data_IF_422159688300
#
_entry.id   IF_422159688300
#
_cell.length_a   1.000
_cell.length_b   1.000
_cell.length_c   1.000
_cell.angle_alpha   90.00
_cell.angle_beta   90.00
_cell.angle_gamma   90.00
#
_symmetry.space_group_name_H-M   'P 1'
#
loop_
_entity.id
_entity.type
_entity.pdbx_description
1 polymer ?
#
# COMPACT_ATOMS: atom_id res chain seq x y z
N UNK A 1 -0.84 26.16 12.63
CA UNK A 1 -1.37 25.82 11.13
C UNK A 1 -1.80 24.54 11.85
N UNK A 2 -3.43 24.30 12.15
CA UNK A 2 -3.75 22.45 12.07
C UNK A 2 -3.28 21.99 10.79
N UNK A 3 -2.78 21.01 10.69
CA UNK A 3 -2.11 19.95 9.32
C UNK A 3 -3.51 19.36 9.25
N UNK A 4 -4.17 18.95 8.44
CA UNK A 4 -5.21 17.91 8.38
C UNK A 4 -4.69 16.96 8.37
N UNK A 5 -5.30 15.95 8.77
CA UNK A 5 -5.13 14.49 9.29
C UNK A 5 -4.91 13.97 7.36
N UNK A 6 -5.21 14.28 6.46
CA UNK A 6 -5.86 13.83 4.99
C UNK A 6 -4.71 14.45 4.34
N UNK A 7 -3.68 15.12 4.38
CA UNK A 7 -2.48 15.77 3.71
C UNK A 7 -1.56 14.73 3.72
N UNK A 8 -1.56 13.54 3.72
CA UNK A 8 -0.23 12.51 3.77
C UNK A 8 -0.64 10.93 4.13
N UNK A 9 -2.39 11.24 4.39
CA UNK A 9 -2.55 9.33 4.41
C UNK A 9 -2.11 8.63 2.83
N UNK A 10 -1.61 7.39 2.89
CA UNK A 10 -1.42 6.27 2.23
C UNK A 10 -2.08 6.12 1.48
N UNK A 11 -2.46 5.52 0.16
CA UNK A 11 -3.71 4.28 0.07
C UNK A 11 -3.21 3.77 -0.84
N UNK A 12 -4.05 2.61 -1.13
CA UNK A 12 -3.50 1.75 -2.41
C UNK A 12 -4.13 1.55 -3.37
N UNK A 13 -3.67 2.03 -4.41
CA UNK A 13 -4.89 1.93 -6.02
C UNK A 13 -4.42 0.34 -6.53
N UNK A 14 -3.28 0.39 -6.81
CA UNK A 14 -3.20 -1.34 -6.75
C UNK A 14 -4.05 -2.56 -6.41
N UNK A 15 -5.40 -2.07 -5.99
CA UNK A 15 -5.94 -2.66 -5.06
C UNK A 15 -7.15 -3.66 -5.82
N UNK A 16 -6.96 -2.25 -6.60
CA UNK A 16 -7.91 -2.67 -8.22
C UNK A 16 -7.83 -3.60 -9.12
N UNK A 17 -6.26 -4.06 -8.83
CA UNK A 17 -5.61 -4.94 -10.39
C UNK A 17 -6.54 -6.13 -10.28
N UNK A 18 -6.57 -7.41 -9.26
CA UNK A 18 -7.04 -8.28 -8.97
C UNK A 18 -8.54 -8.21 -9.90
N UNK A 19 -9.56 -7.10 -9.41
CA UNK A 19 -10.89 -7.11 -10.14
C UNK A 19 -10.58 -6.72 -11.86
N UNK A 20 -9.71 -5.53 -12.15
CA UNK A 20 -9.61 -5.46 -13.44
C UNK A 20 -9.25 -6.90 -14.42
N UNK A 21 -8.03 -7.57 -13.77
CA UNK A 21 -7.50 -8.72 -14.72
C UNK A 21 -8.78 -9.65 -14.74
N UNK A 22 -9.10 -10.04 -13.82
CA UNK A 22 -10.56 -10.98 -13.37
C UNK A 22 -11.76 -10.45 -14.65
N UNK A 23 -11.81 -9.15 -14.64
CA UNK A 23 -12.89 -8.69 -15.86
C UNK A 23 -12.18 -8.76 -17.43
N UNK A 24 -11.11 -8.16 -17.34
CA UNK A 24 -9.86 -8.61 -18.86
C UNK A 24 -9.99 -10.08 -18.87
N UNK A 25 -9.80 -10.99 -18.74
CA UNK A 25 -9.87 -12.14 -18.50
C UNK A 25 -11.07 -12.82 -19.29
N UNK A 26 -12.39 -12.36 -18.45
CA UNK A 26 -13.44 -12.73 -18.80
C UNK A 26 -14.17 -12.63 -20.23
N UNK A 27 -13.42 -11.04 -20.17
CA UNK A 27 -14.01 -10.37 -21.75
C UNK A 27 -12.59 -10.77 -23.11
N UNK A 28 -11.82 -11.43 -22.48
CA UNK A 28 -10.65 -12.24 -23.46
C UNK A 28 -9.58 -10.62 -23.96
N UNK A 29 -9.43 -9.63 -23.08
CA UNK A 29 -9.22 -8.23 -23.28
C UNK A 29 -7.75 -8.37 -23.63
N UNK A 30 -6.58 -7.87 -24.86
CA UNK A 30 -5.28 -7.26 -24.68
C UNK A 30 -4.99 -6.83 -23.27
N UNK A 31 -3.64 -7.11 -23.41
CA UNK A 31 -2.67 -6.17 -22.07
C UNK A 31 -3.02 -4.80 -22.25
N UNK A 32 -3.08 -4.36 -23.60
CA UNK A 32 -2.73 -2.84 -23.65
C UNK A 32 -4.32 -1.70 -23.18
N UNK A 33 -5.12 -2.50 -23.05
CA UNK A 33 -6.61 -2.11 -22.99
C UNK A 33 -6.77 -2.29 -21.47
N UNK A 34 -6.10 -3.94 -20.62
CA UNK A 34 -5.82 -3.76 -19.25
C UNK A 34 -5.58 -2.63 -18.54
N UNK A 35 -3.99 -2.34 -19.23
CA UNK A 35 -3.49 -0.78 -18.47
C UNK A 35 -3.54 -0.20 -18.83
N UNK A 36 -4.36 0.29 -19.74
CA UNK A 36 -5.42 1.78 -19.74
C UNK A 36 -6.31 1.49 -18.73
N UNK A 37 -7.51 0.46 -18.47
CA UNK A 37 -7.93 0.87 -17.61
C UNK A 37 -7.66 0.61 -16.03
N UNK A 38 -6.18 0.57 -15.75
CA UNK A 38 -5.61 0.62 -14.32
C UNK A 38 -5.43 1.53 -14.42
N UNK A 39 -4.50 2.24 -15.75
CA UNK A 39 -4.79 3.76 -15.58
C UNK A 39 -5.41 4.93 -14.83
N UNK A 40 -6.77 4.32 -15.90
CA UNK A 40 -7.79 5.26 -15.66
C UNK A 40 -8.53 5.30 -13.99
N UNK A 41 -8.78 3.56 -13.11
CA UNK A 41 -8.56 3.42 -11.98
C UNK A 41 -7.71 4.30 -11.14
N UNK A 42 -6.19 4.10 -11.42
CA UNK A 42 -5.24 5.36 -10.31
C UNK A 42 -5.75 6.56 -10.88
N UNK A 43 -6.22 7.10 -11.72
CA UNK A 43 -6.19 8.28 -12.36
C UNK A 43 -7.79 9.08 -11.05
N UNK A 44 -9.02 7.81 -11.26
CA UNK A 44 -10.12 8.32 -10.82
C UNK A 44 -9.85 8.20 -9.26
N UNK A 45 -8.89 7.01 -8.65
CA UNK A 45 -8.33 6.98 -7.17
C UNK A 45 -7.70 8.40 -6.46
N UNK A 46 -6.64 8.60 -7.22
CA UNK A 46 -5.72 9.72 -6.85
C UNK A 46 -6.72 10.99 -6.42
N UNK A 47 -7.67 11.27 -7.81
CA UNK A 47 -8.57 12.40 -7.66
C UNK A 47 -9.31 12.57 -6.76
N UNK A 48 -10.01 11.46 -6.06
CA UNK A 48 -10.94 11.11 -5.09
C UNK A 48 -9.75 11.33 -3.41
N UNK A 49 -8.70 10.93 -3.64
CA UNK A 49 -8.03 10.54 -2.48
C UNK A 49 -7.71 12.40 -2.32
N UNK A 50 -6.85 13.11 -3.29
CA UNK A 50 -6.77 14.48 -3.23
C UNK A 50 -7.39 14.98 -2.75
N UNK A 51 -8.89 15.25 -3.28
CA UNK A 51 -9.85 16.18 -3.47
C UNK A 51 -10.71 16.17 -2.22
N UNK A 52 -10.71 14.99 -1.66
CA UNK A 52 -12.00 14.46 -0.40
C UNK A 52 -11.49 14.41 0.77
N UNK A 53 -12.15 14.75 1.89
CA UNK A 53 -11.46 14.44 3.89
C UNK A 53 -12.60 13.33 4.36
N UNK A 54 -12.19 12.50 3.25
CA UNK A 54 -13.25 11.20 3.81
C UNK A 54 -12.85 10.69 4.72
N UNK A 55 -11.07 10.32 5.16
CA UNK A 55 -10.78 9.14 5.91
C UNK A 55 -11.08 10.31 7.26
N UNK A 56 -10.86 11.30 7.23
CA UNK A 56 -11.22 12.79 8.53
C UNK A 56 -12.50 11.99 9.05
N UNK A 57 -13.09 11.97 8.04
CA UNK A 57 -14.75 11.78 8.90
C UNK A 57 -14.84 10.07 9.17
N UNK A 58 -13.61 9.33 8.82
CA UNK A 58 -14.09 7.86 9.58
C UNK A 58 -14.18 7.33 8.01
N UNK A 59 -14.22 7.68 7.05
CA UNK A 59 -14.26 6.17 5.54
C UNK A 59 -12.30 5.65 5.23
N UNK A 60 -12.80 4.75 5.22
CA UNK A 60 -11.49 3.87 4.66
C UNK A 60 -11.09 4.26 3.02
N UNK A 61 -9.71 4.19 2.90
CA UNK A 61 -9.47 3.65 1.55
C UNK A 61 -9.92 3.22 0.57
N UNK A 62 -10.64 2.20 1.37
CA UNK A 62 -11.16 1.65 0.64
C UNK A 62 -12.31 1.58 -0.26
N UNK A 63 -13.16 2.55 0.70
CA UNK A 63 -14.10 3.20 -0.30
C UNK A 63 -13.37 3.68 -2.17
N UNK A 64 -12.24 4.36 -1.61
CA UNK A 64 -11.22 4.72 -3.39
C UNK A 64 -11.12 3.43 -4.13
N UNK A 65 -10.79 2.14 -3.45
CA UNK A 65 -10.58 1.79 -4.28
C UNK A 65 -12.43 0.62 -5.21
N UNK A 66 -13.05 0.75 -4.31
CA UNK A 66 -14.55 1.07 -4.54
C UNK A 66 -14.79 1.09 -6.00
N UNK A 67 -14.79 2.84 -5.67
CA UNK A 67 -15.16 4.04 -7.17
C UNK A 67 -14.29 3.77 -8.43
N UNK A 68 -12.90 3.38 -8.25
CA UNK A 68 -12.07 3.45 -8.95
C UNK A 68 -11.79 2.15 -9.52
N UNK A 69 -12.24 1.25 -9.11
CA UNK A 69 -12.59 -0.36 -9.74
C UNK A 69 -13.55 -0.42 -10.48
N UNK A 70 -14.68 0.20 -9.88
CA UNK A 70 -15.71 0.15 -10.96
C UNK A 70 -15.53 0.67 -11.96
N UNK A 71 -15.05 2.25 -12.36
CA UNK A 71 -14.67 2.74 -13.20
C UNK A 71 -14.22 2.17 -14.45
N UNK A 72 -12.44 1.63 -13.96
CA UNK A 72 -11.80 0.74 -14.74
C UNK A 72 -12.23 -0.51 -15.65
N UNK A 73 -13.53 -1.08 -14.45
CA UNK A 73 -14.49 -2.36 -14.86
C UNK A 73 -15.35 -2.16 -15.78
N UNK A 74 -15.99 -0.93 -15.90
CA UNK A 74 -16.84 0.07 -16.78
C UNK A 74 -16.15 0.24 -17.96
N UNK A 75 -14.72 0.65 -17.98
CA UNK A 75 -13.84 0.92 -19.49
C UNK A 75 -14.02 0.03 -19.84
N UNK A 76 -13.69 -1.69 -19.22
CA UNK A 76 -13.02 -2.83 -19.75
C UNK A 76 -14.69 -3.82 -20.60
N UNK A 77 -15.56 -3.15 -19.92
CA UNK A 77 -17.07 -3.61 -19.92
C UNK A 77 -17.55 -3.16 -21.47
N UNK A 78 -16.45 -2.03 -21.91
CA UNK A 78 -17.71 -1.37 -23.01
C UNK A 78 -18.30 -0.50 -22.81
N UNK A 79 -19.25 0.07 -21.45
CA UNK A 79 -20.58 0.95 -21.19
C UNK A 79 -20.86 2.09 -21.73
N UNK A 80 -21.79 2.17 -22.17
CA UNK A 80 -21.91 3.35 -22.41
C UNK A 80 -22.17 4.20 -21.59
N UNK A 81 -21.85 5.70 -21.91
CA UNK A 81 -22.06 6.75 -20.93
C UNK A 81 -23.29 7.06 -19.61
N UNK A 82 -24.13 6.59 -19.89
CA UNK A 82 -25.87 6.00 -18.89
C UNK A 82 -24.75 5.03 -18.07
N UNK A 83 -24.52 3.86 -18.65
CA UNK A 83 -24.55 2.96 -18.16
C UNK A 83 -22.97 2.66 -16.58
N UNK A 84 -21.89 4.08 -17.36
CA UNK A 84 -20.88 4.19 -16.89
C UNK A 84 -21.49 5.36 -15.40
N UNK A 85 -22.07 5.46 -15.94
CA UNK A 85 -22.70 6.78 -14.12
C UNK A 85 -23.59 5.68 -13.78
N UNK A 86 -24.39 5.12 -13.90
CA UNK A 86 -24.89 3.70 -12.93
C UNK A 86 -24.06 3.37 -11.87
N UNK A 87 -23.01 2.80 -12.60
CA UNK A 87 -21.67 1.72 -12.09
C UNK A 87 -21.17 2.73 -11.18
N UNK A 88 -20.74 3.86 -11.63
CA UNK A 88 -19.97 4.72 -10.37
C UNK A 88 -21.25 4.81 -9.17
N UNK A 89 -22.46 5.43 -9.72
CA UNK A 89 -23.45 5.50 -8.65
C UNK A 89 -23.35 4.81 -7.79
N UNK A 90 -23.75 3.36 -8.14
CA UNK A 90 -23.66 1.57 -7.55
C UNK A 90 -22.47 1.54 -6.62
N UNK A 91 -21.33 2.00 -7.25
CA UNK A 91 -20.02 2.16 -6.13
C UNK A 91 -19.72 3.05 -5.16
N UNK A 92 -20.65 3.57 -5.06
CA UNK A 92 -20.76 5.13 -4.31
C UNK A 92 -21.72 4.66 -2.65
N UNK A 93 -23.31 4.35 -3.65
CA UNK A 93 -24.26 4.16 -2.26
C UNK A 93 -24.00 3.27 -1.29
N UNK A 94 -23.73 2.09 -1.83
CA UNK A 94 -23.91 0.74 -0.81
C UNK A 94 -22.66 0.84 -0.04
N UNK A 95 -21.61 1.34 -0.40
CA UNK A 95 -20.22 0.73 -0.32
C UNK A 95 -19.10 1.86 0.36
N UNK A 96 -19.99 2.54 1.47
CA UNK A 96 -19.17 3.00 2.51
C UNK A 96 -18.33 2.35 3.49
N UNK A 97 -16.88 2.13 3.38
CA UNK A 97 -16.14 1.74 4.03
C UNK A 97 -15.59 2.32 5.76
N UNK A 98 -15.70 1.81 6.65
CA UNK A 98 -15.55 2.38 7.86
C UNK A 98 -13.99 2.31 8.25
N UNK A 99 -13.60 3.48 8.47
CA UNK A 99 -11.99 3.55 9.39
C UNK A 99 -11.74 2.93 10.20
N UNK A 100 -12.39 2.22 11.03
CA UNK A 100 -12.26 1.42 11.85
C UNK A 100 -12.19 0.08 12.03
N UNK A 101 -11.44 -0.36 10.31
CA UNK A 101 -11.33 -1.54 9.88
C UNK A 101 -9.39 -1.37 10.31
N UNK A 102 -9.01 -0.12 10.75
CA UNK A 102 -7.33 0.66 10.30
C UNK A 102 -7.28 0.96 11.86
N UNK A 103 -8.23 0.84 12.83
CA UNK A 103 -7.69 1.50 14.55
C UNK A 103 -7.66 0.28 15.43
N UNK A 104 -6.55 0.47 16.61
CA UNK A 104 -6.90 -0.29 17.44
C UNK A 104 -6.29 -1.30 17.31
N UNK A 105 -6.44 -2.49 17.77
CA UNK A 105 -5.71 -3.97 17.61
C UNK A 105 -6.67 -4.44 15.97
N UNK A 106 -5.48 -4.25 15.20
CA UNK A 106 -6.17 -4.68 13.65
C UNK A 106 -6.30 -6.00 13.72
N UNK A 107 -7.27 -6.62 12.60
CA UNK A 107 -7.60 -7.93 12.19
C UNK A 107 -7.44 -8.11 11.39
N UNK A 108 -8.04 -9.72 10.51
CA UNK A 108 -7.78 -10.44 9.72
C UNK A 108 -8.25 -9.69 8.02
N UNK A 109 -9.58 -8.99 9.38
CA UNK A 109 -10.82 -7.86 7.84
C UNK A 109 -9.72 -6.69 7.21
N UNK A 110 -8.72 -6.17 8.23
CA UNK A 110 -7.94 -5.14 7.06
C UNK A 110 -7.09 -4.81 6.20
N UNK A 111 -6.65 -6.92 6.09
CA UNK A 111 -6.59 -7.44 4.54
C UNK A 111 -7.49 -7.69 3.82
N UNK A 112 -8.65 -8.05 4.15
CA UNK A 112 -9.83 -8.17 3.13
C UNK A 112 -10.50 -6.84 2.84
N UNK A 113 -10.67 -6.11 3.48
CA UNK A 113 -10.94 -5.00 3.20
C UNK A 113 -11.23 -4.10 1.72
N UNK A 114 -9.78 -4.23 1.07
CA UNK A 114 -9.39 -3.45 0.19
C UNK A 114 -9.91 -4.61 -1.18
N UNK A 115 -9.66 -6.12 -1.24
CA UNK A 115 -10.64 -7.33 -1.64
C UNK A 115 -11.49 -7.17 -2.29
N UNK A 116 -12.59 -6.98 -0.82
CA UNK A 116 -14.07 -6.56 -0.63
C UNK A 116 -14.33 -5.12 -1.42
N UNK A 117 -13.71 -4.54 -1.52
CA UNK A 117 -13.93 -2.86 -2.12
C UNK A 117 -13.75 -3.40 -3.53
N UNK A 118 -12.61 -3.94 -4.44
CA UNK A 118 -12.39 -4.06 -5.37
C UNK A 118 -13.46 -5.38 -6.20
N UNK A 119 -14.02 -6.29 -5.68
CA UNK A 119 -15.33 -7.39 -5.87
C UNK A 119 -16.11 -6.28 -5.84
N UNK A 120 -16.62 -5.50 -5.28
CA UNK A 120 -17.58 -4.37 -4.49
C UNK A 120 -17.87 -3.53 -6.18
N UNK A 121 -16.46 -3.01 -6.74
CA UNK A 121 -16.74 -1.89 -7.95
C UNK A 121 -16.60 -2.70 -9.22
N UNK A 122 -16.22 -4.29 -9.43
CA UNK A 122 -16.59 -5.23 -10.69
C UNK A 122 -18.07 -5.16 -10.42
N UNK A 123 -18.76 -5.78 -9.12
CA UNK A 123 -19.92 -5.98 -9.07
C UNK A 123 -20.55 -4.94 -9.70
N UNK A 124 -20.44 -3.54 -8.89
CA UNK A 124 -21.04 -2.24 -9.21
C UNK A 124 -21.33 -2.30 -11.06
N UNK A 125 -20.15 -2.64 -11.66
CA UNK A 125 -19.59 -2.56 -13.04
C UNK A 125 -20.66 -3.23 -13.97
N UNK A 126 -20.90 -4.66 -13.16
CA UNK A 126 -21.29 -5.86 -14.12
C UNK A 126 -23.07 -5.62 -13.92
N UNK A 127 -23.11 -5.18 -12.60
CA UNK A 127 -24.96 -4.58 -12.78
C UNK A 127 -25.34 -3.32 -13.53
N UNK A 128 -24.74 -2.65 -13.55
CA UNK A 128 -24.74 -1.67 -14.47
C UNK A 128 -24.69 -1.96 -15.99
N UNK A 129 -24.21 -3.03 -16.69
CA UNK A 129 -24.24 -3.53 -17.81
C UNK A 129 -25.39 -4.49 -18.44
N UNK A 130 -26.04 -4.72 -16.94
CA UNK A 130 -27.19 -5.82 -16.78
C UNK A 130 -28.30 -4.56 -16.98
N UNK A 131 -28.17 -3.56 -16.58
CA UNK A 131 -29.07 -2.65 -16.59
C UNK A 131 -29.88 -2.20 -15.56
N UNK A 132 -28.84 -2.41 -14.25
CA UNK A 132 -28.92 -1.86 -13.25
C UNK A 132 -28.89 -0.94 -12.82
N UNK A 133 -30.28 0.14 -12.68
CA UNK A 133 -30.13 1.78 -12.70
C UNK A 133 -30.12 2.07 -11.21
N UNK A 134 -29.35 3.28 -10.92
CA UNK A 134 -28.78 3.85 -9.56
C UNK A 134 -29.17 5.64 -9.73
N UNK A 135 -29.26 5.95 -8.34
CA UNK A 135 -29.38 7.37 -8.00
C UNK A 135 -28.54 8.26 -8.98
N UNK A 136 -28.88 9.17 -9.79
CA UNK A 136 -27.99 10.00 -10.68
C UNK A 136 -27.26 10.43 -10.07
N UNK A 137 -27.46 11.07 -8.77
CA UNK A 137 -26.63 12.16 -7.90
C UNK A 137 -25.75 11.85 -7.06
N UNK A 138 -24.70 10.71 -6.81
CA UNK A 138 -24.77 9.92 -5.43
C UNK A 138 -23.52 11.10 -4.71
N UNK A 139 -22.93 11.75 -5.27
CA UNK A 139 -22.10 12.71 -4.19
C UNK A 139 -23.03 13.91 -4.07
N UNK A 140 -23.35 14.81 -4.84
CA UNK A 140 -24.19 16.11 -4.78
C UNK A 140 -25.97 16.35 -4.29
N UNK A 141 -26.33 14.99 -4.90
CA UNK A 141 -27.61 14.98 -4.34
C UNK A 141 -28.06 15.26 -2.88
N UNK A 142 -29.48 15.08 -2.40
CA UNK A 142 -29.92 14.88 -1.18
C UNK A 142 -29.78 13.80 -0.65
N UNK A 143 -29.00 13.85 0.82
CA UNK A 143 -28.58 12.83 1.38
C UNK A 143 -27.60 11.53 0.70
N UNK A 144 -26.46 12.50 -0.56
CA UNK A 144 -25.69 12.10 -1.01
C UNK A 144 -24.25 12.19 -0.41
N UNK A 145 -23.22 11.87 -0.97
CA UNK A 145 -21.88 11.66 -0.01
C UNK A 145 -21.37 12.68 0.67
N UNK A 146 -21.74 14.22 0.28
CA UNK A 146 -21.49 15.32 0.51
C UNK A 146 -22.08 16.10 1.79
N UNK A 147 -23.13 15.03 2.29
CA UNK A 147 -23.88 14.80 3.23
C UNK A 147 -22.85 14.37 4.60
N UNK A 148 -21.99 13.53 4.33
CA UNK A 148 -20.91 13.06 5.54
C UNK A 148 -19.84 13.29 5.47
N UNK A 149 -19.54 14.21 4.08
CA UNK A 149 -18.06 15.21 3.56
C UNK A 149 -18.12 16.55 3.87
N UNK A 150 -17.07 17.12 3.80
CA UNK A 150 -17.47 18.03 2.64
C UNK A 150 -17.37 18.11 0.75
N UNK A 151 -18.10 19.23 0.53
CA UNK A 151 -17.70 19.27 -1.08
C UNK A 151 -16.52 19.28 -1.55
N UNK A 152 -16.46 18.58 -2.52
CA UNK A 152 -15.08 18.54 -3.27
C UNK A 152 -15.69 18.46 -4.88
N UNK A 153 -14.31 18.47 -5.43
CA UNK A 153 -14.61 18.80 -6.93
C UNK A 153 -13.25 17.59 -7.19
N UNK A 154 -13.77 17.16 -8.07
CA UNK A 154 -12.56 15.88 -8.55
C UNK A 154 -11.55 16.99 -9.56
N UNK A 155 -10.96 17.20 -9.54
CA UNK A 155 -9.56 17.65 -10.60
C UNK A 155 -8.77 16.48 -11.14
N UNK A 156 -8.94 16.11 -12.68
CA UNK A 156 -7.99 15.15 -13.34
C UNK A 156 -6.98 16.36 -14.15
N UNK A 157 -5.75 15.80 -13.68
CA UNK A 157 -4.98 16.20 -13.98
C UNK A 157 -3.90 15.46 -15.21
N UNK A 158 -4.16 16.47 -16.43
CA UNK A 158 -3.82 15.74 -17.32
C UNK A 158 -2.45 15.70 -18.04
N UNK A 159 -1.65 15.83 -16.97
CA UNK A 159 -0.19 15.91 -17.63
C UNK A 159 -0.09 14.69 -17.78
N UNK A 160 0.30 13.62 -16.87
CA UNK A 160 0.77 12.03 -16.65
C UNK A 160 -0.33 11.77 -16.09
N UNK A 161 -0.87 9.98 -16.81
CA UNK A 161 -1.11 8.84 -15.94
C UNK A 161 -0.92 8.83 -14.31
N UNK A 162 -1.86 8.92 -13.30
CA UNK A 162 -1.33 9.00 -11.75
C UNK A 162 -0.53 7.71 -11.25
N UNK A 163 -0.88 6.27 -12.30
CA UNK A 163 -0.09 5.40 -12.18
C UNK A 163 1.64 5.37 -11.99
N UNK A 164 1.89 6.45 -12.61
CA UNK A 164 3.75 6.60 -12.62
C UNK A 164 4.42 7.56 -11.35
N UNK A 165 3.36 7.75 -10.60
CA UNK A 165 3.36 8.75 -9.24
C UNK A 165 3.27 7.88 -8.21
N UNK A 166 2.73 6.78 -8.14
CA UNK A 166 2.73 5.51 -7.21
C UNK A 166 3.97 5.27 -6.53
N UNK A 167 3.93 5.16 -5.60
CA UNK A 167 4.83 4.75 -5.10
C UNK A 167 4.85 3.02 -4.42
N UNK A 168 6.08 2.73 -5.48
CA UNK A 168 6.46 1.09 -4.84
C UNK A 168 7.01 0.73 -3.14
N UNK A 169 6.27 -0.18 -2.75
CA UNK A 169 7.60 -0.80 -1.52
C UNK A 169 8.30 -1.91 -2.19
N UNK A 170 9.84 -1.86 -1.47
CA UNK A 170 10.42 -2.30 -1.36
C UNK A 170 10.32 -3.68 -0.80
N UNK A 171 10.00 -3.14 0.67
CA UNK A 171 9.22 -4.62 1.89
C UNK A 171 8.07 -4.73 1.69
N UNK A 172 7.68 -5.83 2.41
CA UNK A 172 6.35 -6.04 2.53
C UNK A 172 5.71 -5.64 3.85
N UNK A 173 5.48 -4.54 4.20
CA UNK A 173 4.97 -4.06 5.24
C UNK A 173 4.21 -2.73 5.05
N UNK A 174 4.52 -2.03 6.09
CA UNK A 174 3.57 -0.45 6.06
C UNK A 174 4.64 0.17 5.81
N UNK A 175 4.04 1.14 4.30
CA UNK A 175 4.55 2.27 3.76
C UNK A 175 5.73 3.10 4.30
N UNK A 176 5.10 3.21 5.72
CA UNK A 176 6.57 4.33 6.40
C UNK A 176 7.26 3.66 7.63
N UNK A 177 7.18 2.91 7.04
CA UNK A 177 8.55 1.73 7.94
C UNK A 177 9.70 1.34 6.73
N UNK A 178 9.02 1.94 5.53
CA UNK A 178 10.61 1.62 3.85
C UNK A 178 11.98 2.19 4.55
N UNK A 179 11.90 2.77 4.72
CA UNK A 179 13.05 4.18 4.75
C UNK A 179 13.91 3.89 6.08
N UNK A 180 13.32 3.61 7.31
CA UNK A 180 13.83 3.18 8.02
C UNK A 180 14.32 1.56 8.09
N UNK A 181 13.76 0.64 7.30
CA UNK A 181 14.22 -0.72 6.98
C UNK A 181 15.42 -0.39 6.08
N UNK A 182 15.79 0.68 5.28
CA UNK A 182 16.84 0.26 4.19
C UNK A 182 17.83 1.24 5.41
N UNK A 183 17.76 1.52 6.09
CA UNK A 183 18.87 1.98 7.10
C UNK A 183 19.06 1.00 8.12
N UNK A 184 18.32 0.11 8.40
CA UNK A 184 18.61 -1.33 9.60
C UNK A 184 19.76 -1.74 8.85
N UNK A 185 19.05 -2.31 7.21
CA UNK A 185 20.01 -3.16 7.01
C UNK A 185 21.42 -2.38 6.44
N UNK A 186 21.82 -1.24 6.22
CA UNK A 186 23.03 -0.65 6.04
C UNK A 186 23.56 -0.62 7.27
N UNK A 187 22.92 -0.36 8.93
CA UNK A 187 23.41 -0.53 9.87
C UNK A 187 24.15 -1.86 10.54
N UNK A 188 23.06 -3.09 10.07
CA UNK A 188 23.34 -4.48 10.36
C UNK A 188 24.76 -4.64 9.85
N UNK A 189 25.21 -4.32 8.84
CA UNK A 189 26.54 -4.30 8.56
C UNK A 189 27.76 -3.55 9.50
N UNK A 190 27.26 -2.63 10.25
CA UNK A 190 28.67 -1.86 11.19
C UNK A 190 27.94 -1.41 12.02
N UNK A 191 27.14 -2.91 12.96
CA UNK A 191 27.08 -2.67 14.47
C UNK A 191 27.08 -4.61 14.58
N UNK A 192 27.28 -4.80 15.61
CA UNK A 192 26.99 -6.33 16.26
C UNK A 192 25.59 -5.71 17.00
N UNK A 193 24.86 -6.69 16.94
CA UNK A 193 23.45 -6.39 17.83
C UNK A 193 23.35 -6.54 19.19
N UNK A 194 24.16 -7.73 19.89
CA UNK A 194 24.73 -7.38 21.10
C UNK A 194 25.22 -6.44 21.80
N UNK A 195 26.41 -5.44 20.89
CA UNK A 195 26.61 -4.65 21.64
C UNK A 195 25.98 -3.03 21.62
N UNK A 196 24.59 -3.45 21.01
CA UNK A 196 23.54 -2.11 21.25
C UNK A 196 23.10 -2.07 22.60
N UNK A 197 23.41 -0.79 23.37
CA UNK A 197 22.42 0.06 24.62
C UNK A 197 21.48 0.35 23.83
N UNK A 198 21.18 1.09 22.99
CA UNK A 198 20.00 1.66 23.07
C UNK A 198 19.49 2.53 21.49
N UNK A 199 18.78 2.18 21.01
CA UNK A 199 18.44 2.81 19.64
C UNK A 199 17.12 3.64 19.59
N UNK A 200 17.82 4.76 18.70
CA UNK A 200 16.68 5.91 18.42
C UNK A 200 16.14 6.51 17.15
N UNK A 201 15.17 6.13 17.20
CA UNK A 201 14.59 6.63 15.32
C UNK A 201 13.65 7.81 15.59
N UNK A 202 14.03 8.72 15.02
CA UNK A 202 13.56 10.12 14.29
C UNK A 202 12.75 9.75 12.81
N UNK A 203 11.56 10.27 13.08
CA UNK A 203 10.94 10.00 12.10
C UNK A 203 9.83 11.71 11.89
N UNK A 204 9.09 11.81 10.31
CA UNK A 204 7.98 12.65 10.44
C UNK A 204 6.71 12.24 11.22
N UNK A 205 5.86 13.06 11.17
CA UNK A 205 4.60 12.46 12.54
C UNK A 205 3.55 11.66 12.09
N UNK A 206 3.52 11.41 11.12
CA UNK A 206 2.64 10.66 10.26
C UNK A 206 3.04 9.42 10.47
N UNK A 207 4.47 9.02 10.24
CA UNK A 207 5.45 7.46 9.82
C UNK A 207 5.00 7.03 11.93
N UNK A 208 5.27 8.23 12.77
CA UNK A 208 5.42 7.75 14.02
C UNK A 208 3.96 7.49 14.59
N UNK A 209 2.90 8.26 14.21
CA UNK A 209 1.50 8.23 13.90
C UNK A 209 1.13 6.42 14.12
N UNK A 210 1.25 6.12 12.93
CA UNK A 210 0.83 5.08 12.25
C UNK A 210 1.40 3.55 12.82
N UNK A 211 2.92 3.66 13.07
CA UNK A 211 3.78 2.58 13.45
C UNK A 211 4.79 2.88 14.50
N UNK A 212 4.42 3.70 15.40
CA UNK A 212 5.13 3.95 17.02
C UNK A 212 4.40 4.16 18.29
N UNK A 213 2.91 5.49 17.08
CA UNK A 213 2.46 5.70 18.74
C UNK A 213 1.72 4.87 19.73
N UNK A 214 1.35 3.59 19.54
CA UNK A 214 0.71 2.90 20.38
C UNK A 214 1.73 1.83 20.89
N UNK A 215 1.59 1.99 22.14
CA UNK A 215 2.27 0.59 23.30
C UNK A 215 2.25 -0.62 22.25
N UNK A 216 1.24 -0.83 21.90
CA UNK A 216 1.15 -2.47 21.21
C UNK A 216 2.62 -3.38 20.38
N UNK A 217 2.67 -1.45 19.77
CA UNK A 217 3.69 -2.19 18.46
C UNK A 217 4.61 -2.50 19.21
N UNK A 218 5.27 -2.43 20.72
CA UNK A 218 6.68 -3.00 21.03
C UNK A 218 6.66 -4.37 21.51
N UNK A 219 5.46 -5.01 21.09
CA UNK A 219 4.67 -6.24 21.47
C UNK A 219 3.93 -7.05 20.81
N UNK A 220 4.35 -6.87 19.46
CA UNK A 220 3.05 -7.48 18.49
C UNK A 220 2.30 -9.07 19.08
N UNK A 221 1.36 -9.63 18.58
CA UNK A 221 1.51 -10.62 18.98
C UNK A 221 0.57 -11.15 17.79
N UNK A 222 0.50 -10.02 16.61
CA UNK A 222 0.40 -11.41 15.30
C UNK A 222 0.68 -10.44 14.22
N UNK A 223 0.18 -10.98 12.79
CA UNK A 223 1.13 -10.03 11.90
C UNK A 223 0.81 -8.93 11.54
N UNK A 224 -0.70 -8.44 11.93
CA UNK A 224 -1.50 -7.37 11.15
C UNK A 224 -0.79 -6.23 11.79
N UNK A 225 -0.45 -6.55 13.94
CA UNK A 225 0.28 -5.49 14.56
C UNK A 225 2.09 -5.42 14.07
N UNK A 226 2.25 -6.30 13.62
CA UNK A 226 4.10 -6.31 13.52
C UNK A 226 3.92 -6.10 12.40
N UNK A 227 3.97 -5.94 11.09
CA UNK A 227 3.84 -5.46 9.58
C UNK A 227 3.42 -3.71 9.62
N UNK A 228 3.12 -3.17 10.95
CA UNK A 228 3.09 -1.62 11.52
C UNK A 228 3.57 -1.50 12.24
N UNK A 229 4.59 -2.17 13.21
CA UNK A 229 5.36 -2.44 14.33
C UNK A 229 6.71 -1.35 13.60
N UNK A 230 6.83 -0.28 13.65
CA UNK A 230 8.02 0.50 13.62
C UNK A 230 9.68 -0.17 14.53
N UNK A 231 8.98 -0.21 15.46
CA UNK A 231 10.42 -0.71 16.50
C UNK A 231 10.43 -2.28 16.62
N UNK A 232 9.46 -2.98 15.90
CA UNK A 232 10.08 -4.60 15.86
C UNK A 232 10.34 -4.67 14.60
N UNK A 233 10.19 -3.91 13.32
CA UNK A 233 10.73 -4.37 12.18
C UNK A 233 12.12 -4.07 12.34
N UNK A 234 12.43 -2.83 12.67
CA UNK A 234 14.15 -2.15 13.06
C UNK A 234 14.88 -3.20 13.66
N UNK A 235 14.36 -3.47 15.11
CA UNK A 235 14.85 -4.67 15.66
C UNK A 235 15.18 -5.77 14.96
N UNK A 236 14.37 -6.10 14.04
CA UNK A 236 14.40 -7.92 13.64
C UNK A 236 15.52 -7.32 12.37
N UNK A 237 15.08 -6.27 11.57
CA UNK A 237 16.38 -6.34 10.38
C UNK A 237 17.63 -6.13 10.80
N UNK A 238 17.67 -5.35 12.84
CA UNK A 238 19.11 -5.58 12.82
C UNK A 238 19.68 -6.33 13.32
N UNK A 239 18.89 -8.08 13.21
CA UNK A 239 19.03 -8.89 14.10
C UNK A 239 19.79 -9.66 12.97
N UNK A 240 18.97 -9.38 11.82
CA UNK A 240 18.45 -11.01 10.47
C UNK A 240 19.48 -9.96 9.33
N UNK A 241 19.56 -9.25 9.28
CA UNK A 241 20.50 -8.06 8.00
C UNK A 241 19.66 -7.84 7.15
N UNK A 242 18.65 -8.54 7.04
CA UNK A 242 17.68 -8.69 6.01
C UNK A 242 15.90 -8.13 6.89
N UNK A 243 15.11 -7.81 5.71
CA UNK A 243 14.20 -8.25 6.08
C UNK A 243 13.06 -9.07 4.96
N UNK A 244 12.34 -9.88 6.17
CA UNK A 244 11.65 -11.02 5.26
C UNK A 244 10.15 -11.51 6.40
N UNK A 245 9.32 -12.69 5.64
CA UNK A 245 8.36 -12.61 6.34
C UNK A 245 8.73 -13.89 8.01
N UNK A 246 9.76 -14.13 7.80
CA UNK A 246 10.06 -14.59 8.75
C UNK A 246 10.19 -13.92 10.07
N UNK A 247 9.89 -12.53 10.25
CA UNK A 247 9.82 -11.57 11.13
C UNK A 247 8.31 -11.44 12.08
N UNK A 248 7.60 -12.06 10.83
CA UNK A 248 6.29 -12.21 11.50
C UNK A 248 5.32 -13.39 11.62
N UNK A 249 6.01 -14.70 12.02
CA UNK A 249 5.85 -15.80 12.56
C UNK A 249 5.49 -15.97 14.47
N UNK A 250 4.87 -16.95 14.21
CA UNK A 250 4.71 -17.57 16.05
C UNK A 250 5.94 -17.43 16.61
N UNK A 251 6.81 -17.62 15.79
CA UNK A 251 8.00 -18.67 16.87
C UNK A 251 8.87 -16.65 17.06
N UNK A 252 8.68 -16.24 15.62
CA UNK A 252 9.39 -14.38 16.19
C UNK A 252 8.71 -14.26 17.42
N UNK A 253 7.77 -14.12 17.48
CA UNK A 253 6.78 -13.22 18.66
C UNK A 253 7.23 -13.85 19.66
N UNK A 254 8.08 -14.92 19.75
CA UNK A 254 8.44 -15.54 21.47
C UNK A 254 10.24 -15.33 21.26
N UNK A 255 10.51 -15.21 20.17
CA UNK A 255 12.38 -15.02 19.90
C UNK A 255 12.47 -13.93 21.09
N UNK A 256 13.32 -14.29 22.18
CA UNK A 256 13.19 -13.41 23.30
C UNK A 256 14.80 -12.42 22.86
N UNK A 257 15.44 -12.70 21.64
CA UNK A 257 16.36 -11.57 21.39
C UNK A 257 15.66 -10.23 20.47
N UNK A 258 14.75 -10.55 19.90
CA UNK A 258 14.47 -9.06 19.07
C UNK A 258 13.32 -8.82 20.35
N UNK A 259 12.81 -9.02 21.20
CA UNK A 259 11.89 -8.72 22.24
C UNK A 259 12.76 -7.92 23.03
N UNK A 260 14.34 -8.35 23.33
CA UNK A 260 15.50 -7.60 23.94
C UNK A 260 15.36 -6.29 23.64
N UNK A 261 15.89 -6.87 22.13
CA UNK A 261 16.44 -5.37 21.63
C UNK A 261 15.12 -4.35 21.06
N UNK A 262 14.14 -5.00 20.67
CA UNK A 262 12.73 -4.28 20.68
C UNK A 262 12.71 -3.25 21.79
N UNK A 263 13.00 -3.71 22.66
CA UNK A 263 12.43 -2.71 24.16
C UNK A 263 13.76 -1.74 24.30
N UNK A 264 15.07 -1.62 23.70
CA UNK A 264 16.13 -0.82 23.84
C UNK A 264 15.78 0.28 22.58
N UNK A 265 14.53 0.24 22.07
CA UNK A 265 14.11 1.17 20.71
C UNK A 265 13.07 2.02 21.27
N UNK A 266 13.47 3.55 20.87
CA UNK A 266 12.83 4.69 21.24
C UNK A 266 12.88 5.42 20.04
N UNK A 267 11.06 5.28 19.59
CA UNK A 267 10.54 6.36 18.36
C UNK A 267 10.01 7.67 18.66
N UNK A 268 10.60 8.40 18.11
CA UNK A 268 9.16 10.20 18.58
C UNK A 268 9.62 10.75 16.71
N UNK A 269 8.72 11.35 17.19
CA UNK A 269 8.77 12.79 15.67
C UNK A 269 9.78 13.27 16.03
N UNK A 270 10.20 13.66 14.73
CA UNK A 270 11.36 15.17 14.78
C UNK A 270 10.53 16.02 13.78
N UNK A 271 10.25 16.88 14.13
CA UNK A 271 9.47 17.93 13.56
C UNK A 271 10.34 18.89 12.14
N UNK A 272 11.36 19.06 12.37
CA UNK A 272 11.90 18.91 10.86
C UNK A 272 11.62 18.62 10.36
N UNK A 273 12.02 16.73 10.34
CA UNK A 273 11.43 15.46 9.03
C UNK A 273 10.26 15.70 9.01
N UNK A 274 9.39 16.20 10.40
CA UNK A 274 8.01 16.51 9.54
C UNK A 274 7.28 17.61 8.47
N UNK A 275 8.29 18.61 8.47
CA UNK A 275 8.18 19.52 7.32
C UNK A 275 8.52 18.93 6.13
N UNK A 276 8.92 17.78 5.90
CA UNK A 276 9.43 17.62 4.73
C UNK A 276 8.66 16.51 4.07
N UNK A 277 7.74 16.13 4.98
CA UNK A 277 6.34 15.29 4.37
C UNK A 277 5.47 16.16 3.92
N UNK A 278 4.37 16.19 3.07
CA UNK A 278 4.48 14.30 2.15
C UNK A 278 5.04 14.51 1.12
N UNK A 279 6.16 15.29 1.05
CA UNK A 279 7.16 15.61 -0.60
C UNK A 279 8.82 14.56 -0.18
N UNK A 280 8.95 13.89 1.14
CA UNK A 280 10.28 13.01 1.57
C UNK A 280 9.30 12.39 2.44
N UNK A 281 9.97 11.19 2.93
CA UNK A 281 9.54 10.13 3.75
C UNK A 281 10.85 9.75 4.97
N UNK A 282 11.45 11.25 5.18
CA UNK A 282 12.80 10.81 6.17
C UNK A 282 12.88 10.14 7.45
N UNK A 283 13.66 9.18 7.52
CA UNK A 283 13.89 8.45 8.84
C UNK A 283 15.67 8.82 9.35
N UNK A 284 15.88 8.90 10.45
CA UNK A 284 17.33 8.76 11.20
C UNK A 284 17.07 8.04 12.28
N UNK A 285 18.19 7.12 11.88
CA UNK A 285 18.14 6.08 12.82
C UNK A 285 19.80 6.05 13.89
N UNK A 286 19.65 6.20 15.38
CA UNK A 286 21.02 6.13 15.77
C UNK A 286 21.07 5.53 16.62
N UNK A 287 22.20 5.02 16.80
CA UNK A 287 22.46 3.55 17.77
C UNK A 287 23.21 3.93 18.30
N UNK A 288 23.39 3.83 19.75
CA UNK A 288 24.63 3.62 20.96
C UNK A 288 24.98 2.57 21.34
N UNK A 289 25.68 2.33 21.52
CA UNK A 289 27.19 1.09 21.55
C UNK A 289 27.25 1.03 23.42
N UNK A 290 27.31 -0.03 23.74
CA UNK A 290 28.00 -0.33 24.89
C UNK A 290 29.55 0.06 25.46
N UNK A 291 29.97 0.42 24.51
CA UNK A 291 31.19 1.14 24.33
C UNK A 291 31.37 2.52 23.85
N UNK A 292 30.17 3.00 23.98
CA UNK A 292 30.11 4.62 24.00
C UNK A 292 30.25 5.23 22.71
N UNK A 293 29.85 4.61 21.71
CA UNK A 293 30.44 4.44 20.51
C UNK A 293 28.93 4.72 19.88
N UNK A 294 28.94 5.98 19.08
CA UNK A 294 26.92 6.09 18.41
C UNK A 294 27.61 5.83 16.65
N UNK A 295 26.59 5.42 16.10
CA UNK A 295 26.31 5.20 14.99
C UNK A 295 25.43 6.15 14.29
N UNK A 296 24.77 6.42 13.34
CA UNK A 296 23.70 7.35 12.56
C UNK A 296 23.75 7.10 11.68
N UNK A 297 22.85 6.78 10.52
CA UNK A 297 21.98 6.86 9.01
C UNK A 297 20.65 7.62 9.16
N UNK A 298 21.03 8.36 8.32
CA UNK A 298 19.30 8.95 7.61
C UNK A 298 19.34 8.83 5.92
N UNK A 299 18.25 8.80 6.31
CA UNK A 299 17.75 8.42 4.23
C UNK A 299 16.38 9.61 4.49
N UNK A 300 16.37 9.85 3.53
CA UNK A 300 15.17 11.07 2.77
C UNK A 300 14.14 10.48 1.92
N UNK A 301 14.35 9.32 1.50
CA UNK A 301 13.21 8.73 0.46
C UNK A 301 13.29 7.60 0.90
N UNK A 302 12.76 6.26 0.96
CA UNK A 302 12.50 4.84 0.87
C UNK A 302 13.09 4.72 -0.93
N UNK A 303 13.63 3.49 -1.47
CA UNK A 303 13.80 3.46 -2.52
C UNK A 303 11.98 2.42 -3.07
N UNK A 304 11.98 3.22 -4.46
CA UNK A 304 10.30 2.76 -5.02
C UNK A 304 9.35 3.88 -4.69
N UNK A 305 10.00 5.26 -3.76
CA UNK A 305 9.16 6.81 -4.27
C UNK A 305 9.61 6.96 -5.73
N UNK A 306 8.52 7.95 -6.27
CA UNK A 306 8.34 8.45 -7.47
C UNK A 306 9.53 9.07 -8.03
N UNK A 307 10.85 9.87 -6.36
CA UNK A 307 11.82 11.14 -7.05
C UNK A 307 13.25 9.30 -6.59
N UNK A 308 12.22 8.17 -6.28
CA UNK A 308 13.65 7.43 -5.79
C UNK A 308 13.56 5.95 -6.87
N UNK A 309 13.04 6.08 -7.77
CA UNK A 309 12.31 4.47 -7.94
C UNK A 309 12.92 3.37 -8.03
N UNK A 310 12.25 2.51 -7.85
CA UNK A 310 13.18 1.14 -7.74
C UNK A 310 13.39 0.82 -8.76
N UNK A 311 15.01 0.32 -8.87
CA UNK A 311 15.73 -0.37 -10.38
C UNK A 311 14.98 -1.45 -10.83
N UNK A 312 15.01 -1.68 -11.86
CA UNK A 312 14.36 -2.96 -12.54
C UNK A 312 15.08 -4.34 -12.06
N UNK A 313 16.48 -4.04 -11.70
CA UNK A 313 17.35 -5.26 -10.73
C UNK A 313 17.11 -5.50 -9.02
N UNK A 314 16.29 -4.51 -8.92
CA UNK A 314 15.60 -4.62 -7.55
C UNK A 314 14.43 -5.25 -7.36
N UNK A 315 13.43 -4.55 -8.69
CA UNK A 315 12.39 -5.46 -9.01
C UNK A 315 11.74 -6.68 -8.97
N UNK A 316 13.16 -7.12 -10.15
CA UNK A 316 13.35 -8.70 -10.57
C UNK A 316 14.09 -9.80 -9.10
N UNK A 317 14.55 -8.73 -8.56
CA UNK A 317 15.48 -9.61 -7.08
C UNK A 317 14.26 -9.48 -6.14
N UNK A 318 13.23 -8.52 -5.72
CA UNK A 318 12.18 -8.52 -4.80
C UNK A 318 11.14 -9.86 -5.70
N UNK A 319 10.80 -9.78 -7.04
CA UNK A 319 10.04 -10.66 -7.55
C UNK A 319 10.55 -12.24 -7.30
N UNK A 320 11.59 -12.35 -7.36
CA UNK A 320 12.17 -13.36 -7.48
C UNK A 320 12.40 -14.26 -5.45
N UNK A 321 12.85 -13.59 -4.53
CA UNK A 321 12.48 -13.26 -3.43
C UNK A 321 11.15 -14.24 -3.18
N UNK A 322 10.09 -13.76 -3.84
CA UNK A 322 9.25 -13.85 -3.11
C UNK A 322 8.70 -14.79 -4.06
N UNK A 323 8.72 -15.39 -5.08
CA UNK A 323 7.94 -16.27 -5.80
C UNK A 323 8.59 -17.43 -5.78
N UNK A 324 9.86 -17.57 -5.17
CA UNK A 324 10.62 -18.86 -4.78
C UNK A 324 10.45 -19.18 -3.58
N UNK A 325 9.35 -18.53 -2.59
CA UNK A 325 8.96 -19.36 -1.74
C UNK A 325 7.57 -20.13 -1.96
N UNK A 326 7.22 -20.14 -3.58
CA UNK A 326 5.91 -21.18 -3.81
C UNK A 326 6.49 -21.99 -4.93
N UNK A 327 7.28 -21.48 -6.25
CA UNK A 327 7.66 -22.25 -6.99
C UNK A 327 9.24 -22.32 -7.10
N UNK A 328 9.55 -23.37 -8.07
CA UNK A 328 11.16 -23.35 -7.60
C UNK A 328 11.70 -22.04 -8.57
N UNK A 329 12.68 -22.51 -8.31
CA UNK A 329 13.70 -20.68 -8.94
C UNK A 329 14.00 -20.92 -10.62
N UNK A 330 13.93 -21.85 -11.02
CA UNK A 330 13.67 -22.30 -12.38
C UNK A 330 12.48 -21.68 -12.99
N UNK A 331 11.21 -21.90 -12.82
CA UNK A 331 9.93 -21.82 -12.63
C UNK A 331 9.33 -20.12 -12.19
N UNK A 332 10.28 -19.68 -11.31
CA UNK A 332 10.62 -18.07 -10.82
C UNK A 332 11.12 -17.43 -12.12
N UNK A 333 12.12 -17.87 -12.69
CA UNK A 333 12.79 -16.97 -14.00
C UNK A 333 11.96 -17.35 -14.48
N UNK A 334 11.33 -18.39 -15.15
CA UNK A 334 10.73 -17.86 -16.56
C UNK A 334 9.26 -17.31 -16.76
N UNK A 335 8.86 -17.51 -14.98
CA UNK A 335 7.33 -16.44 -14.77
C UNK A 335 7.75 -14.85 -14.90
N UNK A 336 9.02 -14.39 -14.50
CA UNK A 336 9.93 -13.36 -14.75
C UNK A 336 9.54 -12.80 -16.09
N UNK A 337 10.67 -13.71 -16.93
CA UNK A 337 10.78 -13.67 -18.32
C UNK A 337 9.58 -13.62 -19.09
N UNK A 338 8.24 -14.26 -18.54
CA UNK A 338 7.22 -14.33 -19.43
C UNK A 338 6.39 -12.69 -19.05
N UNK A 339 6.42 -12.02 -17.81
CA UNK A 339 5.96 -10.64 -17.83
C UNK A 339 6.73 -9.62 -18.55
N UNK A 340 7.83 -10.00 -18.37
CA UNK A 340 9.27 -8.60 -19.02
C UNK A 340 8.93 -8.72 -20.73
N UNK A 341 8.28 -9.55 -21.12
CA UNK A 341 8.26 -9.73 -22.57
C UNK A 341 7.15 -10.22 -22.99
N UNK A 342 6.27 -9.64 -22.48
CA UNK A 342 4.59 -9.66 -22.96
C UNK A 342 4.14 -8.62 -23.73
N UNK A 343 3.69 -9.50 -24.76
CA UNK A 343 2.87 -8.50 -26.51
C UNK A 343 2.04 -7.37 -25.23
N UNK A 344 1.80 -6.15 -25.77
CA UNK A 344 0.71 -5.52 -25.22
C UNK A 344 -0.68 -5.80 -26.10
N UNK A 345 -0.13 -6.42 -27.13
CA UNK A 345 -1.50 -7.12 -27.97
C UNK A 345 -1.65 -8.70 -27.36
N UNK A 346 -1.26 -8.71 -26.61
CA UNK A 346 -1.68 -10.12 -26.27
C UNK A 346 -2.96 -10.17 -24.96
N UNK A 347 -3.51 -11.83 -25.18
CA UNK A 347 -4.54 -11.72 -24.29
C UNK A 347 -4.36 -12.02 -23.21
N UNK A 348 -5.24 -11.10 -22.14
CA UNK A 348 -5.24 -11.00 -20.57
C UNK A 348 -4.91 -12.30 -19.99
N UNK A 349 -5.55 -13.23 -20.78
CA UNK A 349 -5.71 -14.82 -19.94
C UNK A 349 -4.55 -15.35 -19.87
N UNK A 350 -3.38 -15.16 -20.74
CA UNK A 350 -2.05 -15.56 -20.75
C UNK A 350 -1.17 -14.79 -20.05
N UNK A 351 -1.61 -13.75 -18.97
CA UNK A 351 -0.92 -13.43 -17.36
C UNK A 351 -0.33 -14.05 -16.68
N UNK A 352 -0.87 -15.23 -16.77
CA UNK A 352 -0.40 -16.24 -15.62
C UNK A 352 0.03 -17.65 -16.14
N UNK A 353 0.44 -17.85 -17.48
CA UNK A 353 0.93 -18.82 -17.88
C UNK A 353 2.15 -18.61 -17.50
N UNK A 354 2.18 -20.48 -17.10
CA UNK A 354 3.81 -20.64 -16.43
C UNK A 354 3.27 -20.45 -14.73
N UNK A 355 2.16 -20.08 -13.95
CA UNK A 355 1.88 -19.61 -12.92
C UNK A 355 1.20 -20.70 -11.93
N UNK A 356 1.32 -21.34 -12.54
CA UNK A 356 0.74 -23.17 -11.90
C UNK A 356 1.38 -23.40 -11.08
N UNK A 357 1.24 -23.78 -9.65
CA UNK A 357 1.76 -24.89 -9.01
C UNK A 357 1.59 -25.86 -9.24
N UNK A 358 2.22 -27.03 -9.65
CA UNK A 358 2.03 -28.59 -10.26
C UNK A 358 3.04 -29.07 -8.44
#
# INVERSE_FOLDING_TARGET
MVRTRTQGGGGHPSDCWAGLIAVAQDIDADMNTLFKAASLAYDVYHALFKSSNLRDKGIDNAFYVTVSTAVGASFLLGLSRESFAHAVSLSVVPNISLGVARTGRLSMWKAGASANAARNGVFAAIMAKEGLTAPELPFSGERGLFQLSSMFDLNFEKDQPKIFQAHMKSYLCDYHSQTAISIAIKLHSKVDPAQIEKICISTYWFAWNEVASDPSKWQPSNRETADHSLPWIVSGVLLDGDFGEALFTSERFNDPLIKDLCSRVEVKEDTELTSLFPNRMPCRIKIFLKNKQTIEEYLDLPNGHPDFPISDGDLNQKFLKLATQTVSSSQAINILNHLQHMDLMQSSRKLFDGCLVT
#
